data_IF_297622479472
#
_entry.id   IF_297622479472
#
_cell.length_a   1.000
_cell.length_b   1.000
_cell.length_c   1.000
_cell.angle_alpha   90.00
_cell.angle_beta   90.00
_cell.angle_gamma   90.00
#
_symmetry.space_group_name_H-M   'P 1'
#
loop_
_entity.id
_entity.type
_entity.pdbx_description
1 polymer ?
#
# COMPACT_ATOMS: atom_id res chain seq x y z
N UNK A 1 -17.56 -8.97 -27.29
CA UNK A 1 -18.55 -9.87 -26.38
C UNK A 1 -17.63 -10.73 -25.26
N UNK A 2 -17.17 -11.69 -25.73
CA UNK A 2 -16.23 -12.05 -24.57
C UNK A 2 -15.31 -11.70 -23.86
N UNK A 3 -14.55 -10.71 -24.32
CA UNK A 3 -13.26 -9.81 -23.40
C UNK A 3 -14.26 -9.05 -22.33
N UNK A 4 -15.38 -8.89 -22.33
CA UNK A 4 -16.07 -7.69 -21.01
C UNK A 4 -16.65 -8.75 -20.00
N UNK A 5 -16.56 -10.14 -20.11
CA UNK A 5 -17.07 -10.81 -19.55
C UNK A 5 -15.92 -11.39 -18.46
N UNK A 6 -14.87 -11.40 -19.19
CA UNK A 6 -13.79 -11.49 -18.19
C UNK A 6 -13.01 -10.26 -17.95
N UNK A 7 -13.20 -9.01 -17.85
CA UNK A 7 -12.99 -8.12 -17.44
C UNK A 7 -14.15 -8.07 -16.00
N UNK A 8 -15.27 -8.37 -16.05
CA UNK A 8 -16.34 -8.16 -14.89
C UNK A 8 -15.80 -8.98 -14.12
N UNK A 9 -15.38 -10.30 -14.69
CA UNK A 9 -14.88 -11.50 -13.49
C UNK A 9 -13.78 -11.19 -12.93
N UNK A 10 -12.86 -10.57 -13.32
CA UNK A 10 -11.19 -10.32 -12.73
C UNK A 10 -11.69 -8.72 -12.19
N UNK A 11 -12.34 -7.89 -12.41
CA UNK A 11 -13.12 -6.50 -11.44
C UNK A 11 -13.38 -7.38 -10.72
N UNK A 12 -13.89 -8.17 -10.30
CA UNK A 12 -15.38 -8.18 -9.08
C UNK A 12 -14.34 -9.44 -8.28
N UNK A 13 -13.65 -10.21 -8.87
CA UNK A 13 -12.80 -11.02 -7.80
C UNK A 13 -11.56 -9.88 -7.16
N UNK A 14 -10.90 -8.92 -7.97
CA UNK A 14 -10.37 -7.87 -6.88
C UNK A 14 -10.85 -7.00 -6.29
N UNK A 15 -11.69 -6.76 -6.72
CA UNK A 15 -12.89 -5.82 -5.46
C UNK A 15 -12.86 -6.42 -4.11
N UNK A 16 -13.30 -7.53 -4.37
CA UNK A 16 -13.44 -9.00 -3.21
C UNK A 16 -12.02 -9.01 -2.58
N UNK A 17 -11.04 -8.95 -3.38
CA UNK A 17 -10.01 -9.19 -2.52
C UNK A 17 -9.02 -7.99 -1.88
N UNK A 18 -9.51 -6.95 -2.98
CA UNK A 18 -9.27 -5.15 -1.95
C UNK A 18 -10.12 -4.94 -0.53
N UNK A 19 -11.56 -5.66 -0.48
CA UNK A 19 -11.68 -5.76 0.84
C UNK A 19 -10.81 -6.51 1.84
N UNK A 20 -10.05 -7.31 1.59
CA UNK A 20 -9.36 -8.71 2.08
C UNK A 20 -7.38 -7.64 2.01
N UNK A 21 -7.40 -6.63 1.66
CA UNK A 21 -6.15 -5.82 1.64
C UNK A 21 -5.11 -6.73 1.04
N UNK A 22 -5.31 -7.76 0.10
CA UNK A 22 -4.68 -8.91 -0.59
C UNK A 22 -4.20 -8.53 -1.87
N UNK A 23 -3.14 -8.68 -2.48
CA UNK A 23 -2.65 -8.40 -3.89
C UNK A 23 -2.78 -9.78 -4.78
N UNK A 24 -3.30 -10.09 -5.35
CA UNK A 24 -3.85 -11.31 -6.44
C UNK A 24 -2.48 -11.95 -7.17
N UNK A 25 -2.03 -12.46 -7.20
CA UNK A 25 -1.40 -13.69 -7.88
C UNK A 25 -2.16 -14.10 -9.56
N UNK A 26 -1.27 -13.46 -10.71
CA UNK A 26 -2.04 -13.84 -11.48
C UNK A 26 -2.43 -14.46 -12.12
N UNK A 27 -1.61 -16.08 -11.38
CA UNK A 27 -2.10 -17.74 -11.74
C UNK A 27 -3.50 -17.64 -10.54
N UNK A 28 -4.17 -17.04 -10.01
CA UNK A 28 -5.62 -16.99 -9.34
C UNK A 28 -6.43 -16.69 -10.35
N UNK A 29 -6.18 -16.09 -11.93
CA UNK A 29 -6.80 -15.85 -12.80
C UNK A 29 -6.22 -16.57 -13.68
N UNK A 30 -6.32 -17.78 -13.56
CA UNK A 30 -5.91 -19.03 -14.68
C UNK A 30 -7.16 -19.40 -13.81
N UNK A 31 -6.82 -19.98 -12.48
CA UNK A 31 -7.99 -21.08 -12.10
C UNK A 31 -9.17 -20.11 -12.38
N UNK A 32 -9.76 -19.05 -12.23
CA UNK A 32 -10.56 -18.59 -12.25
C UNK A 32 -11.33 -18.28 -13.64
N UNK A 33 -10.86 -18.10 -14.88
CA UNK A 33 -11.17 -18.11 -16.20
C UNK A 33 -11.10 -18.95 -16.52
N UNK A 34 -10.26 -20.54 -16.43
CA UNK A 34 -9.62 -21.06 -18.32
C UNK A 34 -9.17 -21.31 -18.81
N UNK A 35 -8.20 -19.75 -19.00
CA UNK A 35 -7.66 -19.12 -19.46
C UNK A 35 -6.21 -19.66 -20.06
N UNK A 36 -5.19 -19.60 -21.00
CA UNK A 36 -3.95 -19.63 -21.11
C UNK A 36 -3.33 -18.39 -19.90
N UNK A 37 -2.09 -18.26 -19.56
CA UNK A 37 -1.62 -17.22 -18.83
C UNK A 37 -1.09 -15.94 -19.72
N UNK A 38 -0.72 -16.34 -21.30
CA UNK A 38 -0.80 -15.12 -22.36
C UNK A 38 -2.34 -14.61 -22.55
N UNK A 39 -2.96 -15.05 -22.29
CA UNK A 39 -4.61 -14.72 -22.44
C UNK A 39 -5.17 -14.00 -20.97
N UNK A 40 -4.43 -14.38 -20.14
CA UNK A 40 -4.56 -13.38 -19.02
C UNK A 40 -3.86 -12.28 -19.14
N UNK A 41 -2.91 -11.95 -19.65
CA UNK A 41 -1.50 -10.87 -19.88
C UNK A 41 -2.31 -9.95 -20.74
N UNK A 42 -2.87 -10.91 -21.61
CA UNK A 42 -3.63 -9.39 -23.00
C UNK A 42 -4.97 -9.01 -21.97
N UNK A 43 -5.79 -9.72 -21.17
CA UNK A 43 -6.97 -9.09 -20.70
C UNK A 43 -6.59 -8.32 -19.47
N UNK A 44 -5.02 -8.75 -18.99
CA UNK A 44 -5.04 -7.35 -17.92
C UNK A 44 -4.31 -6.17 -18.12
N UNK A 45 -3.85 -6.22 -19.21
CA UNK A 45 -3.26 -5.17 -20.01
C UNK A 45 -4.31 -3.94 -21.03
N UNK A 46 -5.52 -4.63 -20.48
CA UNK A 46 -6.31 -3.90 -21.35
C UNK A 46 -7.38 -3.24 -20.75
N UNK A 47 -7.21 -3.69 -18.85
CA UNK A 47 -7.93 -3.59 -18.08
C UNK A 47 -8.19 -2.20 -17.55
N UNK A 48 -6.91 -1.47 -17.30
CA UNK A 48 -7.05 0.11 -16.86
C UNK A 48 -7.88 1.06 -17.99
N UNK A 49 -7.93 0.69 -19.28
CA UNK A 49 -9.19 1.56 -19.72
C UNK A 49 -10.50 1.33 -19.42
N UNK A 50 -10.67 -0.01 -19.08
CA UNK A 50 -12.31 0.14 -18.57
C UNK A 50 -12.32 0.20 -17.07
N UNK A 51 -10.95 0.43 -15.98
CA UNK A 51 -11.66 0.52 -14.74
C UNK A 51 -11.44 2.08 -14.51
N UNK A 52 -10.64 2.76 -15.29
CA UNK A 52 -10.52 4.16 -15.09
C UNK A 52 -12.04 4.81 -15.42
N UNK A 53 -12.57 4.99 -15.94
CA UNK A 53 -14.44 4.61 -16.53
C UNK A 53 -15.54 4.60 -14.80
N UNK A 54 -14.81 3.80 -13.83
CA UNK A 54 -15.59 3.15 -12.76
C UNK A 54 -14.21 3.94 -11.70
N UNK A 55 -13.58 4.97 -11.75
CA UNK A 55 -12.46 5.70 -11.15
C UNK A 55 -11.57 5.06 -10.63
N UNK A 56 -11.60 3.43 -10.93
CA UNK A 56 -10.56 2.74 -10.49
C UNK A 56 -8.90 2.37 -11.40
N UNK A 57 -7.85 2.47 -10.44
CA UNK A 57 -6.59 1.44 -10.88
C UNK A 57 -6.28 0.42 -10.73
N UNK A 58 -5.54 -0.63 -11.98
CA UNK A 58 -5.00 -1.76 -11.37
C UNK A 58 -3.56 -1.64 -11.76
N UNK A 59 -2.98 -2.05 -10.12
CA UNK A 59 -0.96 -1.83 -10.34
C UNK A 59 -0.41 -3.13 -10.30
N UNK A 60 0.62 -3.18 -11.30
CA UNK A 60 0.94 -4.43 -11.05
C UNK A 60 2.21 -4.76 -9.76
N UNK A 61 2.23 -5.76 -9.74
CA UNK A 61 2.95 -6.15 -7.69
C UNK A 61 4.20 -6.88 -8.23
N UNK A 62 5.35 -6.52 -8.28
CA UNK A 62 6.44 -7.78 -8.18
C UNK A 62 7.56 -7.50 -6.71
N UNK A 63 8.14 -8.17 -5.73
CA UNK A 63 9.16 -8.37 -4.95
C UNK A 63 8.57 -7.01 -4.30
N UNK A 64 7.15 -6.64 -3.83
CA UNK A 64 6.90 -5.50 -3.11
C UNK A 64 7.26 -3.96 -3.66
N UNK A 65 7.52 -4.22 -4.60
CA UNK A 65 7.68 -3.00 -5.58
C UNK A 65 5.82 -2.87 -6.34
N UNK A 66 5.67 -1.55 -6.59
CA UNK A 66 4.99 -1.80 -7.93
C UNK A 66 6.10 -1.20 -9.45
N UNK A 67 5.13 -2.38 -10.26
CA UNK A 67 5.91 -2.21 -11.56
C UNK A 67 4.79 -2.54 -12.80
N UNK A 68 5.04 -2.58 -13.94
CA UNK A 68 4.00 -2.67 -14.83
C UNK A 68 3.45 -3.87 -15.43
N UNK A 69 2.08 -3.99 -15.40
CA UNK A 69 1.34 -4.52 -15.28
C UNK A 69 2.37 -5.84 -15.98
N UNK A 70 3.18 -5.68 -17.38
CA UNK A 70 3.79 -6.95 -18.00
C UNK A 70 4.55 -7.75 -17.05
N UNK A 71 5.04 -7.19 -16.49
CA UNK A 71 6.14 -7.76 -15.07
C UNK A 71 5.73 -7.75 -14.05
N UNK A 72 4.31 -7.56 -13.85
CA UNK A 72 3.72 -8.02 -12.42
C UNK A 72 3.43 -9.80 -12.08
N UNK A 73 3.79 -9.93 -10.87
CA UNK A 73 3.26 -11.36 -10.56
C UNK A 73 2.34 -11.63 -10.04
N UNK A 74 1.86 -10.23 -8.83
CA UNK A 74 0.66 -10.23 -8.12
C UNK A 74 0.02 -8.37 -9.00
N UNK A 75 -1.37 -8.53 -8.77
CA UNK A 75 -2.30 -7.51 -9.21
C UNK A 75 -2.89 -6.68 -8.02
N UNK A 76 -3.12 -5.02 -7.99
CA UNK A 76 -4.00 -5.26 -7.38
C UNK A 76 -5.04 -4.16 -7.67
N UNK A 77 -5.82 -3.87 -6.79
CA UNK A 77 -7.38 -2.64 -7.53
C UNK A 77 -6.92 -1.67 -6.28
N UNK A 78 -6.80 -0.37 -6.61
CA UNK A 78 -6.76 0.93 -6.58
C UNK A 78 -7.82 1.77 -6.42
N UNK A 79 -8.31 2.40 -5.73
CA UNK A 79 -9.22 3.95 -6.62
C UNK A 79 -7.66 4.68 -6.55
N UNK A 80 -8.42 5.62 -8.47
CA UNK A 80 -7.31 6.18 -8.86
C UNK A 80 -7.35 7.81 -7.98
N UNK A 81 -6.06 7.94 -7.67
CA UNK A 81 -5.88 9.35 -7.27
C UNK A 81 -6.42 10.24 -8.10
N UNK A 82 -7.64 11.02 -8.02
CA UNK A 82 -7.98 12.25 -8.93
C UNK A 82 -7.93 13.23 -7.74
N UNK A 83 -6.85 14.18 -8.78
CA UNK A 83 -6.23 15.58 -7.95
C UNK A 83 -7.22 16.29 -6.94
N UNK A 84 -8.78 15.65 -7.55
CA UNK A 84 -10.18 16.43 -7.29
C UNK A 84 -10.62 15.48 -5.87
N UNK A 85 -10.41 14.46 -5.79
CA UNK A 85 -10.67 13.71 -4.52
C UNK A 85 -9.54 14.28 -2.89
N UNK A 86 -9.49 15.50 -2.63
CA UNK A 86 -8.98 15.47 -1.68
C UNK A 86 -9.86 15.27 -0.83
N UNK A 87 -9.76 13.62 -0.43
CA UNK A 87 -10.18 13.13 0.64
C UNK A 87 -10.81 13.90 2.01
N UNK A 88 -12.18 14.80 1.81
CA UNK A 88 -12.43 15.30 2.86
C UNK A 88 -11.60 15.01 4.03
N UNK A 89 -10.85 16.21 4.43
CA UNK A 89 -10.17 16.20 5.65
C UNK A 89 -10.48 15.40 7.04
N UNK A 90 -10.63 14.41 6.75
CA UNK A 90 -10.72 13.61 7.82
C UNK A 90 -9.90 13.27 9.32
N UNK A 91 -9.70 13.57 10.13
CA UNK A 91 -8.54 13.46 11.26
C UNK A 91 -8.23 12.19 11.12
N UNK A 92 -6.80 12.06 10.79
CA UNK A 92 -6.03 10.66 11.17
C UNK A 92 -6.40 10.02 12.68
N UNK A 93 -6.95 9.18 12.72
CA UNK A 93 -7.10 8.17 13.91
C UNK A 93 -5.72 7.67 14.86
N UNK A 94 -5.54 7.48 15.86
CA UNK A 94 -4.53 7.14 16.38
C UNK A 94 -3.81 6.06 15.78
N UNK A 95 -3.71 5.34 15.11
CA UNK A 95 -3.40 4.08 14.37
C UNK A 95 -3.09 4.52 13.38
N UNK A 96 -3.38 5.39 12.62
CA UNK A 96 -3.06 5.88 11.31
C UNK A 96 -1.94 6.68 11.49
N UNK A 97 -1.83 7.47 12.48
CA UNK A 97 -0.83 8.51 13.41
C UNK A 97 0.33 7.95 13.52
N UNK A 98 0.24 6.65 13.74
CA UNK A 98 1.47 5.72 14.31
C UNK A 98 1.94 5.17 13.02
N UNK A 99 1.33 4.44 12.24
CA UNK A 99 1.57 4.31 10.75
C UNK A 99 2.23 5.45 10.24
N UNK A 100 2.16 6.84 10.32
CA UNK A 100 2.47 7.60 9.77
C UNK A 100 3.54 8.33 10.45
N UNK A 101 4.06 8.25 11.17
CA UNK A 101 5.21 8.18 12.06
C UNK A 101 6.31 7.30 11.70
N UNK A 102 5.94 5.55 12.10
CA UNK A 102 6.76 4.76 11.46
C UNK A 102 7.12 5.04 9.32
N UNK A 103 6.14 5.51 8.67
CA UNK A 103 6.39 5.76 7.32
C UNK A 103 7.71 6.62 7.38
N UNK A 104 7.28 7.74 8.22
CA UNK A 104 8.31 8.72 8.19
C UNK A 104 9.82 8.18 8.61
N UNK A 105 9.48 7.50 9.70
CA UNK A 105 11.33 6.75 10.34
C UNK A 105 11.82 6.10 9.12
N UNK A 106 10.93 5.61 8.55
CA UNK A 106 11.89 4.56 7.80
C UNK A 106 12.44 5.43 6.16
N UNK A 107 11.56 6.39 6.24
CA UNK A 107 11.76 7.43 4.97
C UNK A 107 13.22 8.24 5.53
N UNK A 108 13.13 8.85 6.38
CA UNK A 108 14.38 9.38 7.08
C UNK A 108 15.56 8.76 7.28
N UNK A 109 15.52 7.55 7.03
CA UNK A 109 16.69 6.22 7.31
C UNK A 109 16.64 5.80 5.77
N UNK A 110 16.74 6.36 4.78
CA UNK A 110 16.85 6.07 3.28
C UNK A 110 15.93 4.82 3.22
N UNK A 111 14.70 4.92 3.43
CA UNK A 111 13.93 3.55 3.14
C UNK A 111 14.40 2.06 3.94
N UNK A 112 15.12 2.67 5.08
CA UNK A 112 15.88 1.43 5.98
C UNK A 112 15.76 1.59 7.50
N UNK A 113 14.54 1.15 7.94
CA UNK A 113 14.57 1.27 9.50
C UNK A 113 15.21 -0.41 10.11
N UNK A 114 16.52 -0.38 10.74
CA UNK A 114 16.91 -1.55 11.80
C UNK A 114 15.87 -1.49 12.85
N UNK A 115 15.83 -3.03 12.85
CA UNK A 115 14.82 -3.49 13.94
C UNK A 115 16.08 -2.95 15.43
N UNK A 116 16.92 -2.90 15.33
CA UNK A 116 17.54 -2.29 16.47
C UNK A 116 17.28 -0.40 16.98
N UNK A 117 17.06 0.00 15.91
CA UNK A 117 16.35 0.80 16.26
C UNK A 117 14.71 1.45 16.64
N UNK A 118 13.94 0.29 16.84
CA UNK A 118 12.54 0.57 17.21
C UNK A 118 12.28 0.85 18.84
N UNK A 119 13.88 0.96 19.79
CA UNK A 119 13.17 1.63 20.99
C UNK A 119 13.20 3.14 20.52
N UNK A 120 14.27 3.64 19.79
CA UNK A 120 13.40 5.23 19.05
C UNK A 120 12.08 5.36 19.24
N UNK A 121 11.35 4.73 19.11
CA UNK A 121 10.02 4.91 18.80
C UNK A 121 8.70 4.92 19.46
N UNK A 122 9.72 4.60 21.21
CA UNK A 122 8.93 4.39 22.19
C UNK A 122 9.25 5.77 22.96
N UNK A 123 10.24 6.70 22.29
CA UNK A 123 9.90 8.24 22.50
C UNK A 123 8.71 9.33 22.51
N UNK A 124 8.01 8.50 21.08
CA UNK A 124 6.63 8.72 20.65
C UNK A 124 5.75 9.11 21.45
N UNK A 125 4.85 9.91 21.62
CA UNK A 125 3.94 9.93 22.58
C UNK A 125 2.63 8.86 21.97
N UNK A 126 2.36 8.66 20.51
CA UNK A 126 1.70 7.88 20.17
C UNK A 126 2.14 6.43 20.45
N UNK A 127 3.39 5.72 20.67
CA UNK A 127 4.00 4.66 20.76
C UNK A 127 4.08 4.13 22.36
N UNK A 128 3.12 5.26 23.47
CA UNK A 128 3.12 4.70 24.33
C UNK A 128 2.70 3.73 25.02
N UNK A 129 2.65 2.56 25.51
CA UNK A 129 1.90 1.81 25.66
C UNK A 129 2.06 0.31 24.96
N UNK A 130 2.39 0.66 23.85
CA UNK A 130 2.26 -0.08 22.39
C UNK A 130 3.04 -1.08 22.41
N UNK A 131 3.50 -2.51 21.80
CA UNK A 131 4.35 -3.41 21.46
C UNK A 131 4.75 -2.75 20.15
N UNK A 132 5.56 -2.39 20.07
CA UNK A 132 5.87 -1.44 18.83
C UNK A 132 6.18 -3.08 17.81
N UNK A 133 6.64 -4.42 18.12
CA UNK A 133 7.13 -5.17 16.99
C UNK A 133 5.82 -5.97 16.51
N UNK A 134 4.76 -5.88 17.65
CA UNK A 134 3.59 -6.55 17.44
C UNK A 134 2.95 -5.96 16.45
N UNK A 135 2.77 -4.12 16.83
CA UNK A 135 2.48 -3.42 15.86
C UNK A 135 3.25 -3.72 14.29
N UNK A 136 4.16 -3.45 14.30
CA UNK A 136 5.15 -3.85 12.72
C UNK A 136 5.03 -5.02 12.40
N UNK A 137 4.32 -6.24 13.05
CA UNK A 137 4.53 -7.35 12.30
C UNK A 137 2.75 -7.71 11.87
N UNK A 138 1.88 -6.79 12.20
CA UNK A 138 0.19 -6.36 11.97
C UNK A 138 0.72 -6.26 10.46
N UNK A 139 1.02 -4.75 10.58
CA UNK A 139 1.09 -3.92 9.25
C UNK A 139 2.30 -4.47 8.21
N UNK A 140 3.03 -5.47 8.40
CA UNK A 140 3.83 -6.71 7.44
C UNK A 140 2.44 -7.41 6.75
N UNK A 141 2.10 -7.79 7.78
CA UNK A 141 0.92 -8.95 7.25
C UNK A 141 -0.02 -7.70 6.27
N UNK A 142 -0.44 -6.96 6.86
CA UNK A 142 -1.44 -6.19 6.05
C UNK A 142 -0.21 -5.64 4.33
N UNK A 143 0.61 -5.83 4.42
CA UNK A 143 1.21 -4.95 3.03
C UNK A 143 1.98 -3.77 2.93
N UNK A 144 1.81 -2.89 4.20
CA UNK A 144 2.74 -1.94 4.47
C UNK A 144 3.95 -2.11 4.75
N UNK A 145 4.08 -2.82 5.27
CA UNK A 145 5.78 -3.10 5.58
C UNK A 145 6.51 -4.42 4.97
N UNK A 146 8.20 -4.49 4.86
CA UNK A 146 8.27 -5.60 4.63
C UNK A 146 9.66 -5.57 5.21
N UNK A 147 10.38 -7.20 5.77
CA UNK A 147 11.22 -7.33 6.19
C UNK A 147 12.31 -7.83 5.63
N UNK A 148 13.40 -7.40 5.94
CA UNK A 148 14.54 -8.00 4.71
C UNK A 148 15.37 -8.56 5.96
N UNK A 149 16.82 -9.47 5.76
CA UNK A 149 17.94 -9.64 6.51
C UNK A 149 19.05 -8.72 5.64
N UNK A 150 19.52 -7.81 6.91
CA UNK A 150 21.00 -7.46 5.76
C UNK A 150 21.86 -7.57 7.11
N UNK A 151 23.24 -8.29 6.91
CA UNK A 151 24.10 -8.27 7.59
C UNK A 151 23.96 -8.98 8.84
N UNK A 152 23.13 -10.22 8.61
CA UNK A 152 22.46 -10.76 9.91
C UNK A 152 21.22 -9.65 11.03
N UNK A 153 20.80 -8.65 10.42
CA UNK A 153 19.97 -8.11 10.58
C UNK A 153 18.92 -7.63 10.43
N UNK A 154 17.40 -7.40 11.05
CA UNK A 154 16.25 -7.34 10.21
C UNK A 154 16.05 -5.83 9.79
N UNK A 155 15.66 -5.18 8.58
CA UNK A 155 15.68 -4.37 8.10
C UNK A 155 14.42 -3.95 7.67
N UNK A 156 13.79 -2.94 8.39
CA UNK A 156 12.32 -2.63 8.04
C UNK A 156 12.56 -1.49 7.11
N UNK A 157 11.34 -1.85 5.83
CA UNK A 157 10.98 -0.94 4.48
C UNK A 157 9.85 -0.99 4.78
N UNK A 158 9.38 0.01 3.21
CA UNK A 158 7.52 0.51 2.81
C UNK A 158 7.63 -1.13 2.40
N UNK A 159 6.11 -1.24 2.56
CA UNK A 159 5.86 -2.42 1.30
C UNK A 159 4.73 -1.81 0.12
N UNK A 160 3.99 -2.65 -0.54
CA UNK A 160 3.83 -2.44 -1.92
C UNK A 160 2.59 -1.42 -1.40
N UNK A 161 1.68 -1.99 -0.49
CA UNK A 161 0.45 -1.19 0.08
C UNK A 161 0.59 0.31 0.31
N UNK A 162 1.95 0.80 0.90
CA UNK A 162 2.61 1.96 1.41
C UNK A 162 2.15 2.38 -0.07
N UNK A 163 2.90 2.25 -1.47
CA UNK A 163 2.97 3.00 -2.54
C UNK A 163 1.45 3.05 -3.13
N UNK A 164 0.48 1.81 -2.88
CA UNK A 164 -0.45 2.04 -3.83
C UNK A 164 -1.44 3.20 -3.03
N UNK A 165 -1.39 3.23 -1.42
CA UNK A 165 -2.19 3.94 -0.88
C UNK A 165 -1.57 5.36 -0.57
N UNK A 166 -0.71 5.63 -0.54
CA UNK A 166 -0.05 6.86 -0.06
C UNK A 166 1.32 7.31 -1.18
N UNK A 167 1.93 6.52 -1.57
CA UNK A 167 3.06 6.74 -2.92
C UNK A 167 3.49 7.88 -2.76
N UNK A 168 3.56 8.33 -3.94
CA UNK A 168 4.28 9.79 -4.30
C UNK A 168 3.40 11.28 -3.43
N UNK A 169 1.79 11.07 -3.34
CA UNK A 169 1.45 11.53 -2.34
C UNK A 169 1.58 11.70 -1.26
N UNK A 170 2.49 10.47 -0.07
CA UNK A 170 2.83 11.18 1.29
C UNK A 170 3.62 11.96 1.40
N UNK A 171 3.27 12.89 1.37
CA UNK A 171 3.94 14.63 1.68
C UNK A 171 4.52 14.61 3.69
N UNK A 172 5.38 13.97 3.75
CA UNK A 172 6.11 13.84 5.37
C UNK A 172 6.21 15.09 5.82
N UNK A 173 6.64 16.31 5.11
CA UNK A 173 6.95 17.94 5.33
C UNK A 173 5.38 18.18 5.61
N UNK A 174 4.36 18.38 4.45
CA UNK A 174 3.04 18.72 4.75
C UNK A 174 2.37 18.26 6.04
N UNK A 175 2.27 16.75 6.04
CA UNK A 175 2.15 16.15 7.21
C UNK A 175 2.37 16.32 8.61
N UNK A 176 3.64 16.90 9.20
CA UNK A 176 3.94 17.19 9.86
C UNK A 176 4.00 18.61 9.80
N UNK A 177 3.49 19.52 9.35
CA UNK A 177 3.50 20.99 9.36
C UNK A 177 2.35 21.27 10.00
N UNK A 178 1.03 20.77 9.40
CA UNK A 178 -0.48 20.84 10.57
C UNK A 178 -0.35 21.05 12.13
N UNK A 179 0.69 19.64 12.24
CA UNK A 179 0.85 20.05 14.15
C UNK A 179 1.79 20.40 14.44
N UNK A 180 2.79 21.33 14.04
CA UNK A 180 3.52 22.68 14.33
C UNK A 180 2.52 24.00 14.87
N UNK A 181 1.25 23.89 14.01
CA UNK A 181 0.34 25.22 13.77
C UNK A 181 -0.64 24.78 14.49
N UNK A 182 -0.90 23.83 15.37
CA UNK A 182 -1.84 23.29 16.08
C UNK A 182 -1.43 23.52 17.84
N UNK A 183 -0.07 23.00 17.91
CA UNK A 183 0.68 22.94 19.06
C UNK A 183 0.82 24.99 19.47
N UNK A 184 0.92 26.15 18.37
CA UNK A 184 1.02 27.16 18.71
C UNK A 184 -0.64 27.76 19.18
N UNK A 185 -1.34 27.10 18.76
CA UNK A 185 -2.92 27.70 19.70
C UNK A 185 -3.67 27.67 20.89
N UNK A 186 -2.93 26.19 20.81
CA UNK A 186 -2.88 25.60 22.90
C UNK A 186 -2.39 26.43 23.81
N UNK A 187 -1.14 27.10 23.03
CA UNK A 187 -0.45 27.25 24.29
C UNK A 187 -0.68 28.82 24.98
#
# INVERSE_FOLDING_TARGET
MESEEYFGKITRHLIENQHKCRAVPKEEFKDLLGLPMRTIDNVLSRMPEFLHSLGLEIVGISQNELVPLSEAKKVFLRKMCIEHTKKAKTIPTLEEKRLFVVFAAIQLENNQFEESKLGSLRVCPYFKGVNILEFFDQYKMNGYLIIRKEKEMPVWSLGWRFYVEYGDCFDLVEYFKEYTTTLQSSS
#
